data_IF_853744608863
#
_entry.id   IF_853744608863
#
_cell.length_a   1.000
_cell.length_b   1.000
_cell.length_c   1.000
_cell.angle_alpha   90.00
_cell.angle_beta   90.00
_cell.angle_gamma   90.00
#
_symmetry.space_group_name_H-M   'P 1'
#
loop_
_entity.id
_entity.type
_entity.pdbx_description
1 polymer ?
#
# COMPACT_ATOMS: atom_id res chain seq x y z
N UNK A 1 5.74 90.90 -16.98
CA UNK A 1 6.40 90.93 -18.17
C UNK A 1 6.03 89.36 -18.88
N UNK A 2 5.28 89.43 -20.20
CA UNK A 2 5.98 88.72 -21.58
C UNK A 2 6.15 87.24 -21.02
N UNK A 3 5.69 85.92 -21.41
CA UNK A 3 4.58 85.94 -22.35
C UNK A 3 5.18 84.97 -23.65
N UNK A 4 4.03 83.77 -24.13
CA UNK A 4 3.96 82.88 -24.87
C UNK A 4 5.15 81.91 -24.86
N UNK A 5 4.31 80.93 -25.45
CA UNK A 5 5.17 79.57 -25.47
C UNK A 5 6.03 78.98 -26.92
N UNK A 6 6.85 78.22 -26.58
CA UNK A 6 7.69 78.08 -27.87
C UNK A 6 7.10 76.27 -28.35
N UNK A 7 6.39 76.19 -29.59
CA UNK A 7 6.13 75.32 -30.12
C UNK A 7 7.38 74.28 -31.16
N UNK A 8 7.06 72.97 -31.67
CA UNK A 8 7.99 72.41 -32.28
C UNK A 8 9.19 70.95 -32.57
N UNK A 9 8.43 69.85 -32.23
CA UNK A 9 9.00 68.46 -32.90
C UNK A 9 10.21 67.75 -32.42
N UNK A 10 9.75 66.59 -32.28
CA UNK A 10 9.76 65.01 -32.16
C UNK A 10 11.37 64.75 -33.25
N UNK A 11 12.33 64.14 -32.32
CA UNK A 11 13.04 63.28 -33.84
C UNK A 11 13.63 61.85 -32.56
N UNK A 12 13.16 60.60 -33.10
CA UNK A 12 13.34 59.20 -32.45
C UNK A 12 14.97 58.67 -31.82
N UNK A 13 14.89 57.86 -31.17
CA UNK A 13 15.45 56.47 -31.53
C UNK A 13 14.81 55.73 -29.94
N UNK A 14 14.65 54.61 -30.83
CA UNK A 14 14.03 53.31 -30.24
C UNK A 14 15.04 52.39 -29.87
N UNK A 15 15.68 51.89 -28.92
CA UNK A 15 17.12 51.47 -28.65
C UNK A 15 16.64 49.69 -28.20
N UNK A 16 16.01 49.05 -28.31
CA UNK A 16 15.02 47.64 -28.63
C UNK A 16 16.55 46.82 -27.16
N UNK A 17 16.65 46.48 -26.25
CA UNK A 17 17.58 45.54 -25.44
C UNK A 17 16.86 44.12 -25.78
N UNK A 18 17.48 43.24 -26.41
CA UNK A 18 17.28 42.19 -26.41
C UNK A 18 18.21 41.49 -25.14
N UNK A 19 17.43 40.86 -24.40
CA UNK A 19 17.41 39.85 -23.43
C UNK A 19 17.45 38.63 -23.42
N UNK A 20 18.36 37.68 -24.08
CA UNK A 20 18.20 36.50 -23.70
C UNK A 20 16.47 35.49 -23.43
N UNK A 21 16.27 34.91 -24.53
CA UNK A 21 15.29 33.43 -24.11
C UNK A 21 16.08 32.68 -24.16
N UNK A 22 16.72 31.95 -23.27
CA UNK A 22 17.34 30.52 -23.55
C UNK A 22 16.09 29.71 -23.43
N UNK A 23 15.94 28.75 -24.52
CA UNK A 23 15.22 27.47 -24.23
C UNK A 23 15.59 26.56 -23.52
N UNK A 24 15.59 26.56 -22.54
CA UNK A 24 15.91 25.53 -21.14
C UNK A 24 14.67 25.06 -21.24
N UNK A 25 14.87 23.50 -22.08
CA UNK A 25 14.66 22.41 -22.22
C UNK A 25 14.83 21.48 -21.21
N UNK A 26 14.03 21.99 -19.95
CA UNK A 26 13.99 21.48 -18.75
C UNK A 26 13.19 20.34 -19.07
N UNK A 27 13.89 19.04 -18.96
CA UNK A 27 13.81 17.68 -18.65
C UNK A 27 12.75 17.56 -17.36
N UNK A 28 11.12 17.69 -17.87
CA UNK A 28 10.25 17.91 -16.73
C UNK A 28 10.68 16.74 -15.91
N UNK A 29 11.37 16.22 -14.58
CA UNK A 29 11.54 15.16 -14.00
C UNK A 29 10.54 14.27 -13.95
N UNK A 30 10.43 12.91 -14.50
CA UNK A 30 8.94 12.02 -14.77
C UNK A 30 8.64 12.41 -13.60
N UNK A 31 7.56 13.03 -12.64
CA UNK A 31 7.04 13.20 -11.64
C UNK A 31 6.27 11.51 -11.39
N UNK A 32 6.77 10.15 -11.19
CA UNK A 32 6.47 9.24 -11.39
C UNK A 32 4.66 9.27 -10.89
N UNK A 33 3.91 9.48 -11.02
CA UNK A 33 2.53 8.62 -10.79
C UNK A 33 2.39 7.63 -9.58
N UNK A 34 2.15 8.20 -8.39
CA UNK A 34 1.72 7.20 -7.82
C UNK A 34 0.90 5.75 -7.87
N UNK A 35 1.00 4.66 -7.97
CA UNK A 35 0.21 3.43 -7.93
C UNK A 35 -1.10 3.31 -7.22
N UNK A 36 -2.38 3.48 -7.29
CA UNK A 36 -3.25 2.54 -6.09
C UNK A 36 -2.81 1.99 -5.12
N UNK A 37 -2.01 0.65 -5.54
CA UNK A 37 -0.95 -0.09 -4.78
C UNK A 37 -0.25 0.64 -3.55
N UNK A 38 0.67 1.35 -4.21
CA UNK A 38 1.88 2.27 -3.42
C UNK A 38 0.92 3.40 -2.54
N UNK A 39 -0.37 3.87 -2.66
CA UNK A 39 -1.26 4.58 -1.54
C UNK A 39 -1.74 3.50 -0.90
N UNK A 40 -2.03 2.76 -1.59
CA UNK A 40 -2.81 2.16 -0.15
C UNK A 40 -2.08 1.51 0.98
N UNK A 41 -0.94 0.78 0.25
CA UNK A 41 0.20 0.35 0.95
C UNK A 41 0.96 1.16 2.12
N UNK A 42 1.02 2.73 1.41
CA UNK A 42 1.74 3.80 2.38
C UNK A 42 0.49 4.35 3.92
N UNK A 43 -0.96 3.58 3.06
CA UNK A 43 -1.38 4.23 3.99
C UNK A 43 -1.80 3.27 5.10
N UNK A 44 -1.62 1.96 4.64
CA UNK A 44 -1.83 0.98 6.03
C UNK A 44 -0.80 1.07 6.80
N UNK A 45 0.64 0.85 6.04
CA UNK A 45 1.79 0.90 6.65
C UNK A 45 1.93 1.53 7.47
N UNK A 46 0.97 3.33 7.84
CA UNK A 46 1.92 4.11 8.47
C UNK A 46 0.03 4.12 9.67
N UNK A 47 -0.83 2.82 9.73
CA UNK A 47 -2.18 2.97 9.93
C UNK A 47 -2.22 2.23 11.36
N UNK A 48 -2.49 2.85 12.49
CA UNK A 48 -2.28 2.52 13.58
C UNK A 48 -3.18 1.29 14.31
N UNK A 49 -4.08 1.34 13.07
CA UNK A 49 -5.48 -0.05 13.29
C UNK A 49 -4.63 -0.88 12.57
N UNK A 50 -3.38 -0.99 11.91
CA UNK A 50 -2.75 -2.10 11.54
C UNK A 50 -1.51 -2.65 12.02
N UNK A 51 -1.67 -3.73 12.89
CA UNK A 51 0.01 -4.17 13.23
C UNK A 51 -0.13 -5.06 11.48
N UNK A 52 1.52 -5.03 11.57
CA UNK A 52 2.22 -5.92 10.58
C UNK A 52 3.65 -6.48 11.44
N UNK A 53 3.03 -7.77 11.36
CA UNK A 53 4.77 -8.73 12.17
C UNK A 53 5.82 -8.47 10.93
N UNK A 54 7.00 -8.54 11.64
CA UNK A 54 8.00 -8.34 11.43
C UNK A 54 8.81 -9.68 11.50
N UNK A 55 8.12 -10.55 11.67
CA UNK A 55 8.06 -11.97 11.76
C UNK A 55 7.39 -13.12 11.31
N UNK A 56 7.94 -14.22 10.84
CA UNK A 56 7.38 -15.29 10.10
C UNK A 56 6.72 -16.27 11.70
N UNK A 57 5.65 -16.58 11.76
CA UNK A 57 4.69 -17.38 12.69
C UNK A 57 5.97 -18.69 12.52
N UNK A 58 6.46 -18.94 11.34
CA UNK A 58 7.85 -20.12 11.41
C UNK A 58 8.41 -19.88 12.02
N UNK A 59 9.42 -18.96 12.66
CA UNK A 59 10.23 -18.48 13.34
C UNK A 59 11.22 -18.21 12.02
N UNK A 60 10.91 -18.49 11.07
CA UNK A 60 12.27 -18.37 9.75
C UNK A 60 12.48 -16.76 9.72
N UNK A 61 13.63 -16.45 9.02
CA UNK A 61 13.82 -15.07 8.87
C UNK A 61 14.39 -14.55 7.63
N UNK A 62 13.35 -13.80 7.07
CA UNK A 62 13.63 -13.47 5.45
C UNK A 62 13.45 -11.89 5.41
N UNK A 63 13.20 -11.91 4.10
CA UNK A 63 12.89 -10.65 3.64
C UNK A 63 11.06 -10.49 3.19
N UNK A 64 10.53 -11.09 3.71
CA UNK A 64 9.00 -12.00 3.05
C UNK A 64 7.89 -11.42 4.20
N UNK A 65 8.94 -10.63 5.43
CA UNK A 65 7.70 -10.61 6.33
C UNK A 65 6.36 -10.22 5.91
N UNK A 66 5.03 -9.67 6.75
CA UNK A 66 4.02 -8.96 6.69
C UNK A 66 3.99 -7.30 6.22
N UNK A 67 5.37 -7.14 7.04
CA UNK A 67 5.88 -5.93 7.19
C UNK A 67 7.03 -5.14 6.01
N UNK A 68 7.47 -6.29 5.94
CA UNK A 68 8.52 -5.96 4.34
C UNK A 68 7.79 -6.25 3.20
N UNK A 69 6.86 -6.95 3.16
CA UNK A 69 6.04 -6.89 1.84
C UNK A 69 5.04 -5.59 2.07
N UNK A 70 4.67 -5.01 2.78
CA UNK A 70 3.82 -3.70 3.00
C UNK A 70 4.86 -2.64 2.79
N UNK A 71 6.05 -2.57 3.18
CA UNK A 71 6.96 -1.79 2.79
C UNK A 71 7.43 -1.55 1.31
N UNK A 72 7.47 -2.76 1.35
CA UNK A 72 8.06 -2.53 -0.69
C UNK A 72 6.95 -2.21 -1.61
N UNK A 73 5.62 -3.12 -0.98
CA UNK A 73 4.58 -2.26 -2.01
C UNK A 73 4.16 -0.81 -2.15
N UNK A 74 4.44 -0.58 -0.91
CA UNK A 74 4.76 1.42 -0.48
C UNK A 74 6.02 1.91 -1.60
N UNK A 75 6.69 1.52 -1.74
CA UNK A 75 8.08 1.90 -2.83
C UNK A 75 7.72 1.33 -3.93
N UNK A 76 6.62 0.58 -4.35
CA UNK A 76 6.10 0.41 -5.83
C UNK A 76 6.62 -0.98 -6.34
N UNK A 77 7.32 -1.83 -5.37
CA UNK A 77 8.22 -3.09 -5.86
C UNK A 77 7.56 -4.08 -5.28
N UNK A 78 7.23 -5.32 -6.19
CA UNK A 78 7.22 -6.91 -5.56
C UNK A 78 7.17 -6.59 -4.64
N UNK A 79 6.19 -7.48 -3.76
CA UNK A 79 6.66 -7.81 -2.15
C UNK A 79 7.30 -9.14 -2.76
N UNK A 80 8.23 -9.83 -1.67
CA UNK A 80 8.88 -10.89 -1.67
C UNK A 80 7.93 -12.53 -1.15
N UNK A 81 8.22 -13.31 -1.84
CA UNK A 81 7.56 -14.31 -1.24
C UNK A 81 8.69 -15.46 -0.92
N UNK A 82 8.50 -15.70 0.47
CA UNK A 82 9.61 -16.73 1.06
C UNK A 82 10.02 -17.81 0.26
N UNK A 83 11.57 -18.48 0.33
CA UNK A 83 12.07 -19.53 -0.04
C UNK A 83 12.02 -20.32 0.62
N UNK A 84 11.44 -21.09 1.29
CA UNK A 84 11.86 -22.13 2.16
C UNK A 84 10.56 -23.29 1.88
N UNK A 85 10.55 -24.16 2.30
CA UNK A 85 9.63 -25.61 2.43
C UNK A 85 9.23 -25.14 1.03
N UNK A 86 7.96 -25.48 1.36
CA UNK A 86 6.84 -25.28 0.02
C UNK A 86 6.74 -23.65 -0.94
N UNK A 87 7.49 -22.79 -0.23
CA UNK A 87 7.32 -21.37 -0.74
C UNK A 87 8.02 -20.99 -2.26
N UNK A 88 7.74 -20.99 -3.44
CA UNK A 88 8.72 -20.81 -4.33
C UNK A 88 9.54 -19.41 -4.56
N UNK A 89 9.93 -18.95 -3.53
CA UNK A 89 10.27 -17.85 -3.81
C UNK A 89 9.94 -16.52 -4.38
N UNK A 90 10.99 -15.70 -5.49
CA UNK A 90 10.71 -14.79 -6.38
C UNK A 90 9.62 -13.41 -5.47
N UNK A 91 8.66 -12.61 -6.38
CA UNK A 91 7.73 -11.90 -5.55
C UNK A 91 7.06 -11.65 -6.40
N UNK A 92 5.82 -10.86 -6.10
CA UNK A 92 4.43 -10.89 -6.65
C UNK A 92 4.05 -9.44 -6.11
N UNK A 93 2.66 -8.48 -6.77
CA UNK A 93 2.52 -7.53 -6.64
C UNK A 93 1.37 -7.95 -5.57
N UNK A 94 1.15 -6.90 -4.70
CA UNK A 94 0.00 -7.07 -3.81
C UNK A 94 -1.27 -6.78 -4.56
N UNK A 95 -2.17 -7.13 -4.27
CA UNK A 95 -3.98 -6.86 -5.27
C UNK A 95 -4.00 -5.49 -4.85
N UNK A 96 -4.97 -5.14 -5.24
CA UNK A 96 -5.43 -3.48 -5.12
C UNK A 96 -6.96 -4.03 -4.78
N UNK A 97 -7.03 -4.90 -4.59
CA UNK A 97 -8.85 -5.01 -4.24
C UNK A 97 -8.51 -5.44 -2.76
N UNK A 98 -7.39 -6.66 -2.33
CA UNK A 98 -7.15 -6.85 -1.21
C UNK A 98 -6.37 -5.57 -0.01
N UNK A 99 -4.99 -4.49 -0.69
CA UNK A 99 -5.02 -3.76 0.06
C UNK A 99 -6.46 -2.50 0.24
N UNK A 100 -7.05 -2.58 -0.35
CA UNK A 100 -7.76 -1.84 -0.01
C UNK A 100 -9.19 -2.19 0.51
N UNK A 101 -9.62 -3.74 1.11
CA UNK A 101 -10.64 -4.91 1.63
C UNK A 101 -9.41 -3.99 2.87
N UNK A 102 -8.29 -4.27 3.40
CA UNK A 102 -7.67 -4.09 4.27
C UNK A 102 -7.82 -2.32 4.87
N UNK A 103 -7.88 -1.45 4.17
CA UNK A 103 -7.93 -0.12 4.22
C UNK A 103 -9.49 0.45 4.77
N UNK A 104 -10.35 -0.07 4.18
CA UNK A 104 -11.81 -0.41 4.39
C UNK A 104 -11.82 -1.15 5.79
N UNK A 105 -11.28 -2.05 6.16
CA UNK A 105 -11.50 -2.70 7.38
C UNK A 105 -11.69 -1.59 8.34
N UNK A 106 -10.32 -1.11 8.31
CA UNK A 106 -9.72 0.33 8.99
C UNK A 106 -10.62 0.93 9.43
N UNK A 107 -11.39 2.25 8.43
CA UNK A 107 -12.70 3.04 8.02
C UNK A 107 -13.56 2.40 8.38
N UNK A 108 -13.68 1.20 8.93
CA UNK A 108 -15.02 0.53 9.66
C UNK A 108 -14.56 0.53 11.12
N UNK A 109 -14.04 0.51 11.54
CA UNK A 109 -13.59 0.49 13.10
C UNK A 109 -12.58 -0.90 13.25
N UNK A 110 -12.40 -1.87 12.07
CA UNK A 110 -11.50 -3.23 12.85
C UNK A 110 -9.91 -2.51 12.80
N UNK A 111 -9.19 -2.92 14.12
CA UNK A 111 -7.89 -2.84 14.12
C UNK A 111 -7.86 -4.51 14.22
N UNK A 112 -6.73 -4.99 13.50
CA UNK A 112 -6.29 -6.37 13.01
C UNK A 112 -4.31 -6.30 13.26
N UNK A 113 -3.94 -7.86 13.38
CA UNK A 113 -2.80 -7.80 13.09
C UNK A 113 -2.35 -8.65 11.73
N UNK A 114 -2.00 -8.41 10.50
CA UNK A 114 -1.83 -9.29 9.76
C UNK A 114 -0.27 -10.25 9.78
N UNK A 115 -0.25 -11.61 9.73
CA UNK A 115 1.19 -11.96 10.13
C UNK A 115 1.77 -12.62 8.60
N UNK A 116 1.23 -12.82 7.80
CA UNK A 116 1.38 -13.00 6.77
C UNK A 116 1.15 -12.37 5.33
N UNK A 117 1.41 -11.80 4.41
CA UNK A 117 1.04 -11.16 2.83
C UNK A 117 1.57 -12.38 1.62
N UNK A 118 2.87 -11.95 0.69
CA UNK A 118 2.84 -12.83 -0.03
C UNK A 118 4.05 -13.84 0.55
N UNK A 119 4.95 -13.80 1.80
CA UNK A 119 5.45 -14.67 2.79
C UNK A 119 5.17 -15.50 2.91
N UNK A 120 5.78 -16.42 4.13
CA UNK A 120 5.65 -17.98 4.54
C UNK A 120 5.18 -19.42 3.77
N UNK A 121 5.22 -19.96 4.23
CA UNK A 121 5.49 -21.85 3.53
C UNK A 121 3.78 -21.65 3.66
N UNK A 122 3.47 -21.73 2.43
CA UNK A 122 1.87 -22.42 2.46
C UNK A 122 1.81 -23.65 1.25
N UNK A 123 0.43 -23.97 1.20
CA UNK A 123 0.11 -24.92 0.11
C UNK A 123 0.19 -24.47 -1.29
N UNK A 124 0.64 -25.22 -2.60
CA UNK A 124 1.37 -25.01 -3.49
C UNK A 124 0.58 -23.65 -4.47
N UNK A 125 -0.81 -23.96 -3.91
CA UNK A 125 -1.23 -23.03 -4.88
C UNK A 125 -2.33 -21.93 -4.33
N UNK A 126 -1.58 -21.75 -2.89
CA UNK A 126 -2.10 -20.93 -2.04
C UNK A 126 -2.12 -19.24 -2.40
N UNK A 127 -2.88 -18.43 -2.57
CA UNK A 127 -3.38 -16.95 -2.68
C UNK A 127 -2.57 -15.78 -2.23
N UNK A 128 -1.65 -16.21 -1.00
CA UNK A 128 -0.57 -15.74 -0.43
C UNK A 128 0.42 -15.87 -1.68
N UNK A 129 1.08 -16.78 -2.34
CA UNK A 129 1.69 -16.52 -3.62
C UNK A 129 1.70 -15.98 -4.83
N UNK A 130 -0.02 -15.83 -5.17
CA UNK A 130 -0.52 -14.58 -5.82
C UNK A 130 -0.36 -13.03 -5.52
N UNK A 131 -0.27 -12.88 -4.03
CA UNK A 131 -0.01 -11.48 -3.72
C UNK A 131 -1.90 -11.23 -3.60
N UNK A 132 -2.78 -11.98 -3.35
CA UNK A 132 -4.02 -11.82 -2.79
C UNK A 132 -4.72 -12.32 -1.72
N UNK A 133 -3.97 -12.92 -0.76
CA UNK A 133 -4.71 -12.90 0.90
C UNK A 133 -3.80 -12.47 1.85
N UNK A 134 -4.40 -12.52 2.91
CA UNK A 134 -3.57 -12.13 3.74
C UNK A 134 -3.82 -12.87 5.34
N UNK A 135 -2.86 -13.56 6.40
CA UNK A 135 -3.63 -13.69 8.11
C UNK A 135 -3.24 -12.96 8.90
N UNK A 136 -4.51 -12.75 9.11
CA UNK A 136 -4.35 -11.71 10.49
C UNK A 136 -4.92 -12.50 11.48
N UNK A 137 -3.90 -12.73 12.62
CA UNK A 137 -4.14 -13.28 14.17
C UNK A 137 -4.20 -12.32 15.50
N UNK A 138 -4.72 -11.15 15.45
CA UNK A 138 -5.48 -10.35 16.17
C UNK A 138 -6.38 -9.47 15.59
N UNK A 139 -7.49 -9.51 16.03
CA UNK A 139 -8.56 -8.75 15.78
C UNK A 139 -9.31 -7.43 17.05
N UNK A 140 -9.44 -6.18 17.06
CA UNK A 140 -9.62 -5.27 17.79
C UNK A 140 -8.93 -5.76 19.33
N UNK A 141 -7.65 -5.83 18.75
CA UNK A 141 -6.48 -6.00 20.05
C UNK A 141 -6.79 -7.63 20.59
N UNK A 142 -8.61 -8.41 20.07
CA UNK A 142 -8.34 -9.71 21.07
C UNK A 142 -7.47 -10.66 19.94
N UNK A 143 -6.63 -11.79 20.86
CA UNK A 143 -5.93 -13.25 19.82
C UNK A 143 -7.02 -13.64 19.12
N UNK A 144 -6.63 -13.91 18.06
CA UNK A 144 -7.74 -15.05 17.18
C UNK A 144 -7.88 -16.41 17.46
N UNK A 145 -8.94 -17.29 17.77
CA UNK A 145 -9.54 -18.22 18.78
C UNK A 145 -10.84 -18.31 18.56
N UNK A 146 -11.17 -19.22 19.52
CA UNK A 146 -12.82 -19.80 19.61
C UNK A 146 -13.45 -18.65 20.24
N UNK A 147 -12.50 -18.03 21.37
CA UNK A 147 -13.26 -17.43 22.26
C UNK A 147 -12.99 -15.62 22.10
N UNK A 148 -12.78 -15.14 20.36
CA UNK A 148 -12.46 -13.79 19.96
C UNK A 148 -14.05 -13.62 19.87
N UNK A 149 -14.53 -12.23 20.31
CA UNK A 149 -16.48 -11.78 19.93
C UNK A 149 -16.29 -11.08 18.68
N UNK A 150 -15.11 -10.89 18.65
CA UNK A 150 -15.18 -10.00 17.13
C UNK A 150 -14.82 -10.71 15.64
N UNK A 151 -14.36 -11.85 16.04
CA UNK A 151 -14.23 -13.36 14.98
C UNK A 151 -15.07 -13.48 13.82
N UNK A 152 -16.12 -13.44 14.02
CA UNK A 152 -17.88 -14.00 12.72
C UNK A 152 -17.93 -12.60 12.69
N UNK A 153 -17.58 -11.44 13.25
CA UNK A 153 -18.02 -9.90 12.84
C UNK A 153 -17.19 -9.50 11.54
N UNK A 154 -15.53 -9.48 11.98
CA UNK A 154 -14.45 -8.93 11.00
C UNK A 154 -14.31 -10.26 9.96
N UNK A 155 -14.82 -11.60 9.88
CA UNK A 155 -14.78 -12.35 8.75
C UNK A 155 -16.23 -12.00 7.81
N UNK A 156 -17.02 -11.71 8.51
CA UNK A 156 -18.34 -11.64 7.81
C UNK A 156 -18.14 -9.77 6.97
N UNK A 157 -17.35 -8.97 7.65
CA UNK A 157 -17.20 -7.50 7.19
C UNK A 157 -16.02 -7.83 5.75
N UNK A 158 -15.13 -9.19 5.65
CA UNK A 158 -14.34 -9.02 4.86
C UNK A 158 -14.86 -9.97 3.64
N UNK A 159 -15.54 -10.61 4.06
CA UNK A 159 -16.87 -11.21 2.86
C UNK A 159 -17.61 -9.75 1.72
N UNK A 160 -18.42 -9.42 2.92
CA UNK A 160 -19.13 -8.28 2.11
C UNK A 160 -17.99 -6.59 1.79
N UNK A 161 -16.84 -6.74 1.65
CA UNK A 161 -16.00 -6.58 1.20
C UNK A 161 -15.50 -7.00 -0.26
N UNK A 162 -15.98 -8.21 -0.48
CA UNK A 162 -15.63 -8.89 -1.97
C UNK A 162 -14.66 -10.07 -1.70
N UNK A 163 -14.16 -10.26 -0.39
CA UNK A 163 -13.31 -11.49 0.03
C UNK A 163 -13.98 -12.64 -0.74
N UNK A 164 -13.34 -13.57 -1.38
CA UNK A 164 -13.80 -14.47 -2.07
C UNK A 164 -14.13 -16.43 -1.14
N UNK A 165 -12.74 -15.96 -0.20
CA UNK A 165 -12.72 -17.08 1.12
C UNK A 165 -12.10 -16.37 2.10
N UNK A 166 -12.69 -16.88 3.33
CA UNK A 166 -12.48 -16.27 4.30
C UNK A 166 -12.62 -17.52 5.41
N UNK A 167 -11.12 -17.84 5.86
CA UNK A 167 -10.90 -19.60 7.21
C UNK A 167 -10.68 -18.99 8.22
N UNK A 168 -10.84 -19.03 9.60
CA UNK A 168 -10.85 -18.59 10.43
C UNK A 168 -11.06 -20.37 11.89
N UNK A 169 -11.00 -19.83 12.95
CA UNK A 169 -11.21 -21.00 14.16
C UNK A 169 -12.48 -21.62 13.59
N UNK A 170 -12.37 -23.42 13.70
CA UNK A 170 -13.38 -24.10 12.97
C UNK A 170 -12.75 -24.87 11.60
N UNK A 171 -12.04 -23.96 11.13
CA UNK A 171 -11.62 -24.60 9.73
C UNK A 171 -10.14 -25.13 9.99
N UNK A 172 -9.86 -26.69 9.39
CA UNK A 172 -8.45 -26.82 9.28
C UNK A 172 -7.48 -26.30 9.53
N UNK A 173 -6.25 -25.79 10.16
CA UNK A 173 -5.14 -25.29 9.92
C UNK A 173 -5.29 -23.61 10.08
N UNK A 174 -6.72 -23.24 10.46
CA UNK A 174 -6.98 -22.08 10.74
C UNK A 174 -7.49 -21.54 12.38
N UNK A 175 -6.99 -22.38 13.13
CA UNK A 175 -7.25 -22.02 14.60
C UNK A 175 -6.46 -20.99 15.58
N UNK A 176 -5.79 -20.08 14.87
CA UNK A 176 -4.81 -19.53 15.54
C UNK A 176 -5.02 -17.65 14.70
N UNK A 177 -5.77 -17.62 13.68
CA UNK A 177 -5.77 -17.03 12.55
C UNK A 177 -7.11 -16.84 11.87
N UNK A 178 -7.03 -15.35 10.97
CA UNK A 178 -8.14 -15.69 9.80
C UNK A 178 -7.55 -15.58 8.71
N UNK A 179 -7.70 -16.17 8.06
CA UNK A 179 -6.97 -16.34 6.16
C UNK A 179 -8.01 -15.47 5.69
N UNK A 180 -7.95 -14.87 4.42
CA UNK A 180 -8.70 -13.63 3.76
C UNK A 180 -8.01 -13.85 2.25
N UNK A 181 -9.04 -13.65 1.34
CA UNK A 181 -8.37 -13.61 -0.25
C UNK A 181 -9.32 -13.06 -0.61
N UNK A 182 -9.09 -12.50 -2.02
CA UNK A 182 -9.33 -11.66 -2.72
C UNK A 182 -9.33 -12.20 -4.08
#
# INVERSE_FOLDING_TARGET
MRGAAFLVVAVLVLGGVLLVGACSSGSLGSTQSTSVRQTLAYSLLRNPRVGLANFHVSGRRDKATAFENMRQAERGQRSRRSAYQRAPGGAVYLDTRMLWGMHYLTRSGWSFRVTELAGGSHSEKSSHYKGTAFDADYINGVKVGSGNPHLKGFMRKCRQLGAREVRGPGTPGHRTHVHVEW
#
